data_IF_779896297649
#
_entry.id   IF_779896297649
#
_cell.length_a   1.000
_cell.length_b   1.000
_cell.length_c   1.000
_cell.angle_alpha   90.00
_cell.angle_beta   90.00
_cell.angle_gamma   90.00
#
_symmetry.space_group_name_H-M   'P 1'
#
loop_
_entity.id
_entity.type
_entity.pdbx_description
1 polymer ?
#
# COMPACT_ATOMS: atom_id res chain seq x y z
N UNK A 1 -12.55 -24.17 10.85
CA UNK A 1 -12.10 -24.97 10.22
C UNK A 1 -11.38 -23.76 9.38
N UNK A 2 -10.19 -23.19 9.65
CA UNK A 2 -10.01 -21.90 8.69
C UNK A 2 -9.28 -22.59 7.68
N UNK A 3 -10.23 -22.74 6.81
CA UNK A 3 -9.67 -23.10 4.63
C UNK A 3 -8.44 -22.14 4.59
N UNK A 4 -7.19 -22.46 4.02
CA UNK A 4 -6.12 -21.74 3.45
C UNK A 4 -6.89 -20.69 2.25
N UNK A 5 -6.41 -19.88 1.59
CA UNK A 5 -6.99 -19.38 0.47
C UNK A 5 -7.37 -20.68 -0.80
N UNK A 6 -6.36 -21.32 -0.85
CA UNK A 6 -6.32 -22.55 -1.47
C UNK A 6 -8.29 -23.35 -1.87
N UNK A 7 -8.42 -23.54 -0.19
CA UNK A 7 -10.12 -24.00 -0.03
C UNK A 7 -10.84 -23.02 -0.43
N UNK A 8 -10.59 -21.41 -0.16
CA UNK A 8 -11.28 -20.52 -0.62
C UNK A 8 -11.61 -20.54 -1.96
N UNK A 9 -10.30 -20.78 -3.59
CA UNK A 9 -10.53 -20.81 -4.56
C UNK A 9 -11.56 -21.96 -4.68
N UNK A 10 -11.12 -23.25 -4.26
CA UNK A 10 -12.08 -24.60 -4.70
C UNK A 10 -13.53 -24.29 -4.58
N UNK A 11 -14.07 -23.40 -4.03
CA UNK A 11 -15.41 -23.10 -3.53
C UNK A 11 -15.71 -22.24 -4.56
N UNK A 12 -14.86 -21.06 -5.68
CA UNK A 12 -15.08 -20.35 -6.47
C UNK A 12 -15.25 -20.95 -8.06
N UNK A 13 -16.37 -20.19 -8.86
CA UNK A 13 -16.46 -20.87 -9.21
C UNK A 13 -16.25 -19.82 -10.77
N UNK A 14 -15.55 -20.62 -11.69
CA UNK A 14 -13.93 -19.94 -12.59
C UNK A 14 -15.04 -19.15 -13.34
N UNK A 15 -16.13 -19.60 -14.09
CA UNK A 15 -16.77 -18.57 -15.15
C UNK A 15 -17.28 -17.41 -14.65
N UNK A 16 -17.74 -17.11 -13.43
CA UNK A 16 -17.80 -16.27 -12.42
C UNK A 16 -16.83 -15.01 -11.41
N UNK A 17 -15.54 -15.44 -12.07
CA UNK A 17 -14.39 -14.55 -11.71
C UNK A 17 -14.73 -13.28 -11.65
N UNK A 18 -14.73 -12.22 -10.95
CA UNK A 18 -14.44 -11.51 -10.94
C UNK A 18 -13.06 -10.56 -10.79
N UNK A 19 -13.08 -9.18 -11.05
CA UNK A 19 -11.51 -8.35 -10.21
C UNK A 19 -11.84 -7.47 -9.34
N UNK A 20 -11.61 -7.22 -8.17
CA UNK A 20 -11.75 -6.50 -7.59
C UNK A 20 -10.71 -5.39 -6.84
N UNK A 21 -10.73 -4.40 -6.84
CA UNK A 21 -9.89 -3.34 -5.73
C UNK A 21 -10.23 -2.52 -4.80
N UNK A 22 -9.53 -1.94 -4.18
CA UNK A 22 -9.73 -0.60 -3.52
C UNK A 22 -10.01 0.73 -4.64
N UNK A 23 -11.19 1.25 -4.44
CA UNK A 23 -11.42 2.39 -5.47
C UNK A 23 -9.98 3.39 -4.77
N UNK A 24 -9.23 3.44 -5.22
CA UNK A 24 -8.45 4.46 -5.18
C UNK A 24 -6.74 4.25 -5.56
N UNK A 25 -6.10 4.99 -6.55
CA UNK A 25 -4.25 4.65 -6.56
C UNK A 25 -4.59 4.35 -7.94
N UNK A 26 -4.99 3.42 -8.64
CA UNK A 26 -4.74 2.71 -10.30
C UNK A 26 -5.72 1.90 -10.02
N UNK A 27 -7.16 2.39 -9.63
CA UNK A 27 -8.18 1.09 -10.05
C UNK A 27 -8.69 1.76 -10.96
N UNK A 28 -8.53 2.77 -11.86
CA UNK A 28 -9.24 3.19 -12.64
C UNK A 28 -8.61 2.34 -13.60
N UNK A 29 -7.30 2.11 -14.14
CA UNK A 29 -6.60 1.16 -15.09
C UNK A 29 -6.66 -0.35 -14.80
N UNK A 30 -6.71 -0.51 -13.84
CA UNK A 30 -7.16 -1.99 -12.95
C UNK A 30 -8.45 -2.51 -13.69
N UNK A 31 -9.51 -1.29 -13.61
CA UNK A 31 -10.66 -2.36 -13.94
C UNK A 31 -10.91 -2.00 -15.48
N UNK A 32 -11.04 -1.09 -16.07
CA UNK A 32 -10.52 -0.63 -17.48
C UNK A 32 -9.73 -2.43 -17.91
N UNK A 33 -8.62 -2.18 -17.25
CA UNK A 33 -7.86 -3.35 -18.25
C UNK A 33 -8.95 -4.74 -17.81
N UNK A 34 -9.12 -5.10 -16.70
CA UNK A 34 -10.36 -6.11 -15.97
C UNK A 34 -11.53 -6.36 -17.70
N UNK A 35 -11.97 -5.10 -17.68
CA UNK A 35 -13.27 -4.60 -18.63
C UNK A 35 -12.74 -5.51 -19.99
N UNK A 36 -11.27 -4.81 -20.51
CA UNK A 36 -11.15 -5.11 -21.77
C UNK A 36 -10.57 -6.58 -21.90
N UNK A 37 -10.55 -7.67 -20.68
CA UNK A 37 -10.17 -8.73 -20.82
C UNK A 37 -11.43 -9.95 -20.42
N UNK A 38 -12.54 -9.16 -20.24
CA UNK A 38 -14.14 -9.63 -20.43
C UNK A 38 -14.42 -9.99 -18.64
N UNK A 39 -13.86 -9.71 -18.23
CA UNK A 39 -14.41 -9.71 -16.51
C UNK A 39 -14.72 -8.79 -16.09
N UNK A 40 -16.26 -8.72 -14.98
CA UNK A 40 -16.63 -8.08 -14.46
C UNK A 40 -16.08 -7.64 -13.30
N UNK A 41 -16.47 -6.71 -12.66
CA UNK A 41 -15.21 -5.34 -11.70
C UNK A 41 -15.98 -5.36 -10.14
N UNK A 42 -15.29 -5.39 -9.17
CA UNK A 42 -15.71 -4.92 -7.69
C UNK A 42 -14.95 -3.78 -7.45
N UNK A 43 -15.54 -2.85 -7.15
CA UNK A 43 -14.91 -1.53 -6.66
C UNK A 43 -15.70 -1.52 -4.97
N UNK A 44 -14.33 -1.41 -4.10
CA UNK A 44 -14.77 -1.21 -2.55
C UNK A 44 -13.82 -0.08 -2.23
N UNK A 45 -15.24 0.83 -1.91
CA UNK A 45 -14.86 2.26 -2.25
C UNK A 45 -15.82 3.06 -1.04
N UNK A 46 -15.45 4.00 -0.10
CA UNK A 46 -16.20 5.04 0.09
C UNK A 46 -17.27 5.81 -0.27
N UNK A 47 -18.48 5.85 0.00
CA UNK A 47 -19.71 6.28 -1.05
C UNK A 47 -19.15 7.44 -1.44
N UNK A 48 -18.37 8.58 -1.20
CA UNK A 48 -18.18 9.85 -1.71
C UNK A 48 -17.18 9.71 -3.24
N UNK A 49 -16.48 8.85 -3.05
CA UNK A 49 -15.59 8.12 -4.11
C UNK A 49 -16.07 7.87 -4.77
N UNK A 50 -17.27 6.83 -5.33
CA UNK A 50 -18.04 6.39 -6.31
C UNK A 50 -18.27 6.79 -7.29
N UNK A 51 -18.25 8.04 -6.95
CA UNK A 51 -18.54 8.95 -8.53
C UNK A 51 -17.82 8.99 -9.68
N UNK A 52 -16.31 8.28 -8.68
CA UNK A 52 -14.93 8.63 -10.59
C UNK A 52 -15.35 7.29 -10.75
N UNK A 53 -15.76 6.39 -10.19
CA UNK A 53 -15.86 5.07 -11.17
C UNK A 53 -17.32 4.81 -11.82
N UNK A 54 -17.98 5.70 -11.39
CA UNK A 54 -19.35 5.45 -11.87
C UNK A 54 -19.37 6.17 -13.56
N UNK A 55 -18.88 7.81 -13.39
CA UNK A 55 -18.58 8.22 -14.48
C UNK A 55 -18.03 7.65 -15.50
N UNK A 56 -17.06 6.63 -15.37
CA UNK A 56 -16.30 6.21 -15.82
C UNK A 56 -17.05 4.41 -16.65
N UNK A 57 -17.95 3.95 -15.76
CA UNK A 57 -18.71 2.76 -15.73
C UNK A 57 -17.81 1.76 -16.21
N UNK A 58 -16.96 2.22 -15.20
CA UNK A 58 -15.71 0.51 -14.96
C UNK A 58 -16.05 -0.28 -13.60
N UNK A 59 -17.07 0.20 -12.56
CA UNK A 59 -17.35 -0.38 -11.49
C UNK A 59 -18.97 -1.31 -11.98
N UNK A 60 -18.66 -1.90 -12.18
CA UNK A 60 -20.32 -3.40 -11.81
C UNK A 60 -20.85 -3.66 -10.83
N UNK A 61 -19.93 -3.67 -9.78
CA UNK A 61 -20.21 -3.82 -8.60
C UNK A 61 -19.42 -2.77 -7.52
N UNK A 62 -20.35 -2.75 -6.51
CA UNK A 62 -19.79 -1.82 -5.53
C UNK A 62 -19.82 -2.47 -3.99
N UNK A 63 -18.90 -2.52 -3.12
CA UNK A 63 -18.99 -2.24 -1.97
C UNK A 63 -18.28 -1.25 -0.92
N UNK A 64 -19.84 -0.84 -0.52
CA UNK A 64 -18.93 0.71 0.51
C UNK A 64 -18.60 0.24 1.96
N UNK A 65 -17.67 0.81 2.03
CA UNK A 65 -16.36 1.47 3.20
C UNK A 65 -16.85 2.29 4.10
N UNK A 66 -16.91 2.25 5.44
CA UNK A 66 -16.16 3.62 5.65
C UNK A 66 -14.94 4.19 5.74
N UNK A 67 -13.91 3.02 6.22
CA UNK A 67 -12.30 3.02 5.70
C UNK A 67 -11.95 1.89 5.05
N UNK A 68 -11.11 1.80 4.44
CA UNK A 68 -10.42 1.09 3.52
C UNK A 68 -9.84 -0.23 4.71
N UNK A 69 -9.93 0.08 6.18
CA UNK A 69 -9.39 -0.90 6.53
C UNK A 69 -10.31 -1.91 6.85
N UNK A 70 -11.78 -1.29 6.59
CA UNK A 70 -12.97 -2.41 6.48
C UNK A 70 -12.86 -3.23 5.79
N UNK A 71 -12.06 -3.04 5.01
CA UNK A 71 -11.63 -4.17 3.96
C UNK A 71 -11.63 -5.70 4.79
N UNK A 72 -11.26 -5.50 5.79
CA UNK A 72 -11.21 -6.92 7.06
C UNK A 72 -12.05 -7.02 7.46
N UNK A 73 -12.67 -6.49 7.12
CA UNK A 73 -14.01 -7.07 8.71
C UNK A 73 -14.90 -7.95 7.59
N UNK A 74 -15.07 -8.94 8.42
CA UNK A 74 -15.67 -10.20 8.01
C UNK A 74 -17.19 -10.48 6.99
N UNK A 75 -18.16 -9.37 7.00
CA UNK A 75 -18.91 -8.78 6.33
C UNK A 75 -18.63 -8.54 4.58
N UNK A 76 -17.58 -7.84 5.07
CA UNK A 76 -17.37 -7.58 3.58
C UNK A 76 -16.42 -8.74 2.96
N UNK A 77 -15.60 -9.35 3.53
CA UNK A 77 -14.27 -9.97 2.81
C UNK A 77 -15.82 -11.73 2.41
N UNK A 78 -16.63 -11.51 3.16
CA UNK A 78 -17.86 -12.46 2.55
C UNK A 78 -18.84 -12.30 1.61
N UNK A 79 -18.95 -10.58 1.49
CA UNK A 79 -19.61 -10.60 -0.13
C UNK A 79 -18.75 -10.55 -0.83
N UNK A 80 -16.98 -10.40 -0.78
CA UNK A 80 -16.09 -10.34 -2.05
C UNK A 80 -16.27 -11.90 -2.34
N UNK A 81 -16.07 -12.85 -1.40
CA UNK A 81 -16.15 -14.12 -1.44
C UNK A 81 -17.02 -14.98 -2.34
N UNK A 82 -18.23 -14.27 -2.04
CA UNK A 82 -19.91 -14.62 -2.53
C UNK A 82 -19.39 -13.95 -3.67
N UNK A 83 -18.89 -13.46 -4.41
CA UNK A 83 -18.79 -12.42 -5.95
C UNK A 83 -17.70 -13.27 -6.38
N UNK A 84 -16.86 -14.22 -6.20
CA UNK A 84 -16.09 -15.10 -6.64
C UNK A 84 -14.46 -13.58 -6.52
N UNK A 85 -14.10 -13.08 -6.28
CA UNK A 85 -13.36 -12.00 -5.76
C UNK A 85 -12.28 -12.37 -6.31
N UNK A 86 -11.59 -11.83 -7.05
CA UNK A 86 -9.34 -11.73 -6.98
C UNK A 86 -9.59 -10.59 -6.74
N UNK A 87 -9.03 -10.19 -5.93
CA UNK A 87 -8.28 -8.81 -5.85
C UNK A 87 -6.52 -8.41 -6.08
N UNK A 88 -6.73 -7.26 -6.69
CA UNK A 88 -5.66 -6.63 -7.71
C UNK A 88 -5.23 -5.57 -6.49
N UNK A 89 -4.39 -6.38 -5.45
CA UNK A 89 -3.66 -5.33 -4.86
C UNK A 89 -2.79 -4.23 -5.42
N UNK A 90 -2.75 -2.75 -4.88
CA UNK A 90 -2.08 -1.68 -5.29
C UNK A 90 -1.53 -1.10 -3.89
N UNK A 91 -0.77 0.34 -3.81
CA UNK A 91 -0.53 1.49 -2.96
C UNK A 91 -1.19 1.47 -1.85
N UNK A 92 -2.59 1.95 -2.21
CA UNK A 92 -3.06 1.82 -1.11
C UNK A 92 -3.29 0.84 -0.06
N UNK A 93 -3.65 -0.54 -0.86
CA UNK A 93 -3.24 -1.60 0.71
C UNK A 93 -2.75 -1.19 1.60
N UNK A 94 -1.42 -1.01 1.46
CA UNK A 94 -0.27 -0.81 2.31
C UNK A 94 -0.09 0.43 2.94
N UNK A 95 -1.05 1.75 2.10
CA UNK A 95 -1.12 2.63 3.40
C UNK A 95 -2.51 3.07 4.03
N UNK A 96 -3.24 2.17 3.90
CA UNK A 96 -4.30 2.04 4.54
C UNK A 96 -4.68 0.89 5.81
N UNK A 97 -4.31 -0.25 5.40
CA UNK A 97 -4.29 -1.86 6.25
C UNK A 97 -2.57 -2.17 6.34
N UNK A 98 -2.75 -2.31 7.66
CA UNK A 98 -1.19 -2.86 7.74
C UNK A 98 -0.50 -4.18 7.05
N UNK A 99 0.33 -4.27 6.55
CA UNK A 99 0.74 -5.77 5.75
C UNK A 99 0.72 -7.13 6.77
N UNK A 100 0.83 -6.77 8.09
CA UNK A 100 0.83 -8.07 8.73
C UNK A 100 -0.68 -7.90 9.06
N UNK A 101 -1.71 -7.12 8.99
CA UNK A 101 -3.39 -7.04 8.84
C UNK A 101 -3.54 -7.75 7.87
N UNK A 102 -3.00 -7.99 6.56
CA UNK A 102 -3.17 -8.19 5.14
C UNK A 102 -2.92 -9.90 5.13
N UNK A 103 -1.88 -9.82 5.72
CA UNK A 103 -0.72 -11.27 5.93
C UNK A 103 -2.19 -12.11 6.57
N UNK A 104 -2.35 -11.89 7.58
CA UNK A 104 -3.00 -12.54 8.40
C UNK A 104 -4.60 -12.38 8.55
N UNK A 105 -4.93 -11.87 8.48
CA UNK A 105 -6.64 -11.46 8.54
C UNK A 105 -7.85 -11.77 6.87
N UNK A 106 -6.85 -11.59 5.75
CA UNK A 106 -7.68 -10.98 4.65
C UNK A 106 -7.96 -12.67 4.11
N UNK A 107 -9.07 -12.81 4.07
CA UNK A 107 -9.67 -14.05 3.61
C UNK A 107 -10.26 -14.29 2.17
N UNK A 108 -9.32 -13.04 1.02
CA UNK A 108 -9.88 -13.17 -0.03
C UNK A 108 -8.74 -13.25 -0.84
N UNK A 109 -8.81 -14.02 -2.21
CA UNK A 109 -7.46 -14.30 -2.88
C UNK A 109 -6.86 -13.09 -3.50
N UNK A 110 -5.86 -12.47 -3.31
CA UNK A 110 -4.95 -11.46 -3.54
C UNK A 110 -3.99 -12.02 -5.06
N UNK A 111 -4.18 -11.28 -6.18
CA UNK A 111 -2.93 -11.69 -6.70
C UNK A 111 -1.65 -11.19 -6.66
N UNK A 112 -0.76 -12.08 -7.00
CA UNK A 112 0.96 -11.65 -6.48
C UNK A 112 0.97 -12.30 -5.28
N UNK A 113 2.12 -11.44 -4.78
CA UNK A 113 2.65 -12.33 -3.09
C UNK A 113 2.09 -11.94 -2.19
N UNK A 114 1.61 -12.26 -1.27
CA UNK A 114 0.95 -11.33 -0.15
C UNK A 114 2.30 -11.36 0.94
N UNK A 115 3.10 -12.13 0.83
CA UNK A 115 4.12 -11.97 1.70
C UNK A 115 5.20 -10.83 0.90
N UNK A 116 5.36 -10.62 -0.17
CA UNK A 116 6.10 -9.46 -0.48
C UNK A 116 5.85 -8.19 0.16
N UNK A 117 4.09 -8.04 0.39
CA UNK A 117 3.74 -6.74 0.98
C UNK A 117 4.10 -5.79 2.24
N UNK A 118 4.46 -6.98 2.82
CA UNK A 118 5.48 -7.03 4.30
C UNK A 118 6.62 -6.75 3.69
N UNK A 119 7.55 -7.10 2.82
CA UNK A 119 9.28 -6.55 2.31
C UNK A 119 8.67 -5.20 1.82
N UNK A 120 7.69 -4.51 1.05
CA UNK A 120 7.72 -3.42 0.63
C UNK A 120 7.34 -1.94 1.54
N UNK A 121 6.48 -2.17 2.63
CA UNK A 121 7.00 -1.16 3.78
C UNK A 121 7.19 -0.97 4.66
N UNK A 122 8.79 -2.21 4.64
CA UNK A 122 10.02 -1.71 5.90
C UNK A 122 10.97 -1.61 4.84
N UNK A 123 11.40 -0.46 5.34
CA UNK A 123 12.89 0.59 4.76
C UNK A 123 13.81 -0.40 4.39
N UNK A 124 13.94 -1.05 5.76
CA UNK A 124 15.21 -2.21 6.29
C UNK A 124 14.84 -4.16 5.36
N UNK A 125 13.73 -3.94 5.48
CA UNK A 125 13.64 -5.50 4.33
C UNK A 125 13.63 -5.29 2.75
N UNK A 126 13.13 -4.07 2.39
CA UNK A 126 13.68 -3.09 1.47
C UNK A 126 14.72 -3.55 0.92
N UNK A 127 15.71 -2.41 1.71
CA UNK A 127 17.19 -2.42 1.68
C UNK A 127 18.06 -4.04 1.69
N UNK A 128 17.78 -4.55 2.42
CA UNK A 128 18.43 -6.24 3.15
C UNK A 128 17.72 -6.74 1.40
N UNK A 129 16.66 -6.93 1.23
CA UNK A 129 16.06 -7.56 -0.72
C UNK A 129 17.30 -6.60 -1.29
N UNK A 130 17.09 -5.61 -1.88
CA UNK A 130 17.98 -5.04 -2.79
C UNK A 130 19.13 -5.14 -2.79
N UNK A 131 19.87 -5.53 -1.60
CA UNK A 131 21.99 -5.79 -1.59
C UNK A 131 22.02 -7.17 -1.74
N UNK A 132 20.49 -7.88 -1.64
CA UNK A 132 20.78 -9.59 -2.05
C UNK A 132 20.43 -9.70 -3.41
N UNK A 133 19.83 -8.57 -3.72
CA UNK A 133 19.58 -8.80 -5.63
C UNK A 133 20.92 -8.17 -6.36
N UNK A 134 22.40 -7.77 -5.57
CA UNK A 134 22.94 -6.89 -6.16
C UNK A 134 22.98 -5.58 -6.76
N UNK A 135 21.66 -5.08 -6.30
CA UNK A 135 21.80 -3.86 -6.78
C UNK A 135 22.66 -2.45 -6.27
N UNK A 136 22.98 -1.78 -7.03
CA UNK A 136 23.69 -0.57 -6.74
C UNK A 136 22.98 0.04 -5.33
N UNK A 137 23.09 0.62 -4.49
CA UNK A 137 22.41 1.50 -3.63
C UNK A 137 23.17 2.55 -2.90
N UNK A 138 22.12 3.58 -2.72
CA UNK A 138 22.88 4.56 -2.17
C UNK A 138 23.58 4.70 -0.54
N UNK A 139 24.47 4.94 -0.59
CA UNK A 139 25.20 4.96 0.81
C UNK A 139 23.87 5.70 1.96
N UNK A 140 23.97 4.88 3.30
CA UNK A 140 23.15 5.06 4.17
C UNK A 140 24.23 5.76 5.36
N UNK A 141 24.07 6.56 6.30
CA UNK A 141 24.64 7.29 6.76
C UNK A 141 23.93 7.11 8.24
N UNK A 142 24.34 7.04 9.32
CA UNK A 142 23.68 6.09 10.41
C UNK A 142 24.38 7.31 11.35
N UNK A 143 25.03 8.47 11.23
CA UNK A 143 25.35 9.37 12.40
C UNK A 143 25.28 10.38 11.49
N UNK A 144 24.42 11.36 11.61
CA UNK A 144 24.55 12.77 10.96
C UNK A 144 26.03 13.59 11.05
N UNK A 145 27.06 13.20 12.06
CA UNK A 145 28.18 13.14 12.03
C UNK A 145 29.28 12.78 10.95
N UNK A 146 28.43 11.58 10.02
CA UNK A 146 29.31 11.07 8.85
C UNK A 146 28.59 11.31 7.77
N UNK A 147 28.14 12.89 7.77
CA UNK A 147 27.83 13.51 6.50
C UNK A 147 28.93 14.02 5.84
N UNK A 148 29.22 13.76 4.87
CA UNK A 148 30.67 14.11 3.81
C UNK A 148 30.07 14.53 2.36
N UNK A 149 28.91 14.68 1.99
CA UNK A 149 28.07 15.12 0.62
C UNK A 149 26.88 15.10 0.70
N UNK A 150 26.50 15.78 -0.82
CA UNK A 150 24.85 15.85 -0.71
C UNK A 150 24.47 14.59 -0.65
N UNK A 151 23.31 15.13 0.85
CA UNK A 151 22.57 13.68 1.42
C UNK A 151 21.17 13.92 1.23
N UNK A 152 20.38 13.16 0.93
CA UNK A 152 18.68 13.34 1.36
C UNK A 152 18.53 12.69 2.89
N UNK A 153 17.83 13.31 3.97
CA UNK A 153 17.33 13.19 4.86
C UNK A 153 15.66 12.68 4.58
N UNK A 154 15.47 11.46 5.02
CA UNK A 154 14.57 10.86 4.59
C UNK A 154 13.56 10.56 6.05
N UNK A 155 12.81 11.19 6.67
CA UNK A 155 11.87 10.60 7.69
C UNK A 155 10.85 9.57 7.67
N UNK A 156 10.82 8.30 8.73
CA UNK A 156 9.72 7.39 8.60
C UNK A 156 8.30 7.90 8.00
N UNK A 157 7.53 6.86 7.24
CA UNK A 157 6.00 7.09 7.15
C UNK A 157 5.97 7.15 5.29
N UNK A 158 5.00 7.19 5.54
CA UNK A 158 4.24 6.97 4.07
C UNK A 158 3.67 8.41 3.20
N UNK A 159 4.48 9.84 3.58
CA UNK A 159 3.60 11.08 3.80
C UNK A 159 4.16 11.43 1.93
N UNK A 160 4.80 10.55 0.92
CA UNK A 160 5.04 11.25 -0.23
C UNK A 160 5.96 11.95 -0.40
N UNK A 161 7.23 11.63 0.26
CA UNK A 161 8.55 12.36 0.40
C UNK A 161 8.64 13.84 1.35
N UNK A 162 7.11 14.49 1.30
CA UNK A 162 6.82 15.33 2.65
C UNK A 162 7.77 15.06 3.79
N UNK A 163 8.36 16.51 3.84
CA UNK A 163 9.50 16.54 5.31
C UNK A 163 10.85 16.18 4.76
N UNK A 164 10.94 16.01 3.51
CA UNK A 164 12.54 15.81 2.93
C UNK A 164 12.99 16.58 2.68
N UNK A 165 14.95 16.67 2.97
CA UNK A 165 15.39 17.78 2.87
C UNK A 165 16.78 17.43 2.79
N UNK A 166 17.75 18.30 1.97
CA UNK A 166 19.19 17.51 1.38
C UNK A 166 19.70 18.38 2.50
N UNK A 167 21.29 18.25 2.98
CA UNK A 167 22.07 18.27 3.77
C UNK A 167 23.82 18.22 2.80
N UNK A 168 24.71 18.95 2.86
CA UNK A 168 25.38 18.09 3.12
C UNK A 168 26.86 18.47 3.96
N UNK A 169 26.12 18.76 4.83
CA UNK A 169 27.40 19.09 6.26
C UNK A 169 26.88 18.68 7.62
N UNK A 170 27.38 18.13 8.63
CA UNK A 170 26.49 17.62 10.21
C UNK A 170 26.07 19.42 10.70
N UNK A 171 26.32 20.06 10.45
CA UNK A 171 26.22 21.40 10.74
C UNK A 171 25.05 21.95 10.13
N UNK A 172 24.75 21.76 8.77
CA UNK A 172 23.47 22.07 7.68
C UNK A 172 22.42 21.02 8.21
N UNK A 173 22.62 19.53 8.90
CA UNK A 173 22.07 18.81 8.86
C UNK A 173 21.08 19.43 10.25
N UNK A 174 22.26 19.29 11.48
CA UNK A 174 21.27 20.03 12.80
C UNK A 174 20.59 21.44 12.56
N UNK A 175 21.06 22.62 11.47
CA UNK A 175 20.73 23.75 11.65
C UNK A 175 18.55 23.72 11.14
N UNK A 176 18.82 22.95 9.36
CA UNK A 176 17.71 22.44 8.98
C UNK A 176 16.42 21.52 10.10
N UNK A 177 16.76 21.17 10.66
CA UNK A 177 16.49 19.86 11.49
C UNK A 177 15.86 20.65 12.73
N UNK A 178 16.56 21.80 13.44
CA UNK A 178 15.46 22.75 14.37
C UNK A 178 14.63 23.72 13.82
N UNK A 179 15.07 24.13 12.44
CA UNK A 179 14.07 24.84 11.85
C UNK A 179 12.85 24.40 11.23
N UNK A 180 12.97 22.93 10.83
CA UNK A 180 11.71 21.93 10.40
C UNK A 180 11.23 22.03 11.86
N UNK A 181 11.54 21.59 12.54
CA UNK A 181 11.00 21.25 14.34
C UNK A 181 9.83 23.03 15.06
N UNK A 182 10.88 23.51 14.95
CA UNK A 182 10.45 24.73 14.93
C UNK A 182 8.75 25.36 14.00
N UNK A 183 9.11 25.13 12.91
CA UNK A 183 7.77 25.24 11.53
C UNK A 183 6.79 23.97 11.69
N UNK A 184 7.24 23.05 12.99
CA UNK A 184 6.08 21.94 13.08
C UNK A 184 5.94 20.69 11.76
N UNK A 185 6.97 21.23 10.83
CA UNK A 185 6.85 19.85 9.79
C UNK A 185 7.30 18.57 9.99
N UNK A 186 8.41 18.47 11.21
CA UNK A 186 8.77 17.24 11.61
C UNK A 186 8.24 17.63 13.11
N UNK A 187 8.36 15.75 13.89
CA UNK A 187 7.99 16.08 15.60
C UNK A 187 9.48 15.54 16.31
N UNK A 188 9.68 15.64 17.25
CA UNK A 188 10.49 14.85 17.98
C UNK A 188 10.65 13.46 17.89
N UNK A 189 9.79 12.86 17.59
CA UNK A 189 9.54 11.13 17.66
C UNK A 189 10.10 11.10 16.18
N UNK A 190 9.75 11.66 15.36
CA UNK A 190 10.34 11.52 13.55
C UNK A 190 12.00 11.88 14.07
N UNK A 191 12.60 11.85 14.76
CA UNK A 191 14.30 12.28 15.19
C UNK A 191 14.71 10.63 15.71
N UNK A 192 13.99 9.87 16.56
CA UNK A 192 14.12 8.85 17.30
C UNK A 192 14.02 7.76 16.45
N UNK A 193 13.53 7.55 15.32
CA UNK A 193 13.50 6.58 14.31
C UNK A 193 14.47 6.73 13.03
#
# INVERSE_FOLDING_TARGET
MTGGISEILEDYRLSEIRIGTIGSHSALNIFKGARDEGFETVCICREQDAIIYERFKLADNYIFVEKFSDLLNGEVQEKLRKLNTILIPHGSFNAYISSEELVEELKVPLFGNRQLLAWETSREKQDEWLRKAGLTLPKVFRNPEEIDRLTVVKFPGARGGKGYFLVNSPEDFHAKTEEMLKRGVISREDLEK
#
